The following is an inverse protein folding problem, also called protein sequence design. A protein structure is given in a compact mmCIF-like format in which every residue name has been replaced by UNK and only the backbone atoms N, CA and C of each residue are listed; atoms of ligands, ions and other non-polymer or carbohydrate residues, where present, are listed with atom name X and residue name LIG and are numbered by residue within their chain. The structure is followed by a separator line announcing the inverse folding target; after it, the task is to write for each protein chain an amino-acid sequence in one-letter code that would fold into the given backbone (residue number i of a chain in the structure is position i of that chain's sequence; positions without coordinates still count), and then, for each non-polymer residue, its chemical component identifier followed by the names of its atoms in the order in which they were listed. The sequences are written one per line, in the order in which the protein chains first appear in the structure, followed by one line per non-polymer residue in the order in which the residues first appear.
data_IF_778774473817
#
_entry.id   IF_778774473817
#
_cell.length_a   1.000
_cell.length_b   1.000
_cell.length_c   1.000
_cell.angle_alpha   90.00
_cell.angle_beta   90.00
_cell.angle_gamma   90.00
#
_symmetry.space_group_name_H-M   'P 1'
#
loop_
_entity.id
_entity.type
_entity.pdbx_description
1 polymer ?
#
# COMPACT_ATOMS: atom_id res chain seq x y z
N UNK A 1 16.13 -6.71 7.49
CA UNK A 1 14.77 -5.87 7.31
C UNK A 1 14.08 -6.85 8.61
N UNK A 2 13.45 -6.17 9.67
CA UNK A 2 12.95 -6.30 10.58
C UNK A 2 11.31 -6.87 10.13
N UNK A 3 10.79 -7.22 11.55
CA UNK A 3 9.27 -7.21 11.30
C UNK A 3 8.38 -5.77 11.36
N UNK A 4 9.19 -4.88 12.06
CA UNK A 4 8.46 -3.76 12.51
C UNK A 4 8.89 -2.74 11.12
N UNK A 5 10.14 -3.35 10.41
CA UNK A 5 10.07 -2.52 9.43
C UNK A 5 9.42 -2.76 8.02
N UNK A 6 8.80 -3.90 7.86
CA UNK A 6 8.30 -4.65 6.80
C UNK A 6 6.93 -3.85 7.42
N UNK A 7 6.07 -4.01 8.23
CA UNK A 7 4.88 -3.13 8.95
C UNK A 7 5.34 -1.42 8.56
N UNK A 8 5.90 -1.25 8.91
CA UNK A 8 6.02 0.32 8.57
C UNK A 8 5.72 0.70 7.19
N UNK A 9 6.58 -0.32 6.57
CA UNK A 9 6.36 -0.35 4.63
C UNK A 9 5.21 -0.91 3.97
N UNK A 10 4.67 -1.77 4.79
CA UNK A 10 3.07 -1.93 4.41
C UNK A 10 1.99 -1.02 5.09
N UNK A 11 2.01 -0.65 5.89
CA UNK A 11 1.56 0.77 6.38
C UNK A 11 1.20 1.94 5.36
N UNK A 12 2.64 2.31 4.92
CA UNK A 12 2.82 3.32 3.76
C UNK A 12 2.46 3.17 3.00
N UNK A 13 2.65 1.56 2.36
CA UNK A 13 1.96 1.65 0.75
C UNK A 13 0.61 1.17 0.67
N UNK A 14 -0.15 0.72 1.96
CA UNK A 14 -1.63 1.37 2.08
C UNK A 14 -1.90 2.34 2.05
N UNK A 15 -1.67 3.53 2.69
CA UNK A 15 -2.01 4.96 2.26
C UNK A 15 -1.66 5.41 0.98
N UNK A 16 -0.31 4.77 0.63
CA UNK A 16 -0.57 5.43 -1.37
C UNK A 16 -1.62 5.04 -1.84
N UNK A 17 -1.82 3.24 -2.11
CA UNK A 17 -2.84 2.61 -1.95
C UNK A 17 -4.35 3.31 -1.88
N UNK A 18 -4.36 3.64 -1.06
CA UNK A 18 -5.55 4.63 -0.71
C UNK A 18 -6.10 5.98 -1.57
N UNK A 19 -4.81 6.62 -1.61
CA UNK A 19 -5.29 7.85 -2.02
C UNK A 19 -4.71 7.57 -3.74
N UNK A 20 -4.19 6.33 -4.09
CA UNK A 20 -4.54 6.27 -5.26
C UNK A 20 -6.29 6.00 -6.13
N UNK A 21 -6.79 4.70 -5.30
CA UNK A 21 -7.84 4.51 -5.14
C UNK A 21 -8.73 5.64 -4.76
N UNK A 22 -8.58 6.88 -4.39
CA UNK A 22 -9.39 7.88 -4.04
C UNK A 22 -9.41 8.66 -5.33
N UNK A 23 -7.88 9.16 -6.01
CA UNK A 23 -7.62 9.74 -7.13
C UNK A 23 -8.35 9.24 -8.45
N UNK A 24 -8.63 7.48 -8.00
CA UNK A 24 -9.35 7.00 -9.14
C UNK A 24 -10.92 7.10 -9.59
N UNK A 25 -11.45 6.90 -8.47
CA UNK A 25 -13.02 7.85 -8.06
C UNK A 25 -13.19 8.83 -8.23
N UNK A 26 -12.14 10.03 -8.08
CA UNK A 26 -12.39 11.28 -7.96
C UNK A 26 -12.48 11.36 -10.32
N UNK A 27 -11.93 11.01 -10.63
CA UNK A 27 -12.16 10.60 -11.97
C UNK A 27 -12.90 10.27 -12.74
N UNK A 28 -14.00 9.00 -11.96
CA UNK A 28 -14.80 8.62 -12.76
C UNK A 28 -16.48 9.42 -12.44
N UNK A 29 -16.03 10.39 -11.91
CA UNK A 29 -17.56 11.58 -11.96
C UNK A 29 -16.49 12.87 -12.65
N UNK A 30 -15.72 12.62 -13.38
CA UNK A 30 -15.30 14.03 -13.84
C UNK A 30 -15.07 14.07 -15.38
N UNK A 31 -15.50 15.40 -15.60
CA UNK A 31 -16.00 15.57 -17.05
C UNK A 31 -14.58 15.63 -18.26
N UNK A 32 -13.47 15.09 -17.65
CA UNK A 32 -12.31 15.33 -18.61
C UNK A 32 -12.39 14.10 -19.44
N UNK A 33 -12.06 14.71 -20.82
CA UNK A 33 -11.85 13.43 -21.81
C UNK A 33 -11.48 12.35 -21.56
N UNK A 34 -10.31 12.34 -21.02
CA UNK A 34 -9.44 11.43 -20.66
C UNK A 34 -9.75 10.71 -19.45
N UNK A 35 -10.87 10.41 -18.82
CA UNK A 35 -11.23 10.27 -17.45
C UNK A 35 -11.16 8.72 -17.26
N UNK A 36 -10.91 8.48 -18.34
CA UNK A 36 -11.31 6.86 -18.44
C UNK A 36 -9.82 6.02 -18.31
N UNK A 37 -8.66 6.63 -18.80
CA UNK A 37 -7.10 6.34 -18.84
C UNK A 37 -6.85 6.58 -17.36
N UNK A 38 -7.22 7.66 -17.12
CA UNK A 38 -7.17 8.14 -15.59
C UNK A 38 -7.46 7.48 -14.73
N UNK A 39 -8.73 6.85 -14.68
CA UNK A 39 -9.11 6.23 -13.96
C UNK A 39 -8.41 4.80 -13.75
N UNK A 40 -8.18 4.13 -15.02
CA UNK A 40 -7.13 2.88 -15.27
C UNK A 40 -6.12 3.17 -14.73
N UNK A 41 -5.09 4.21 -14.71
CA UNK A 41 -3.85 4.22 -14.41
C UNK A 41 -3.85 4.42 -12.84
N UNK A 42 -4.97 5.38 -12.27
CA UNK A 42 -4.62 5.06 -10.25
C UNK A 42 -4.57 4.10 -10.02
N UNK A 43 -5.89 3.18 -10.81
CA UNK A 43 -6.51 2.07 -10.47
C UNK A 43 -5.37 0.76 -10.46
N UNK A 44 -4.79 0.90 -11.27
CA UNK A 44 -3.53 -0.06 -11.76
C UNK A 44 -2.25 0.07 -10.48
N UNK A 45 -2.45 1.29 -10.39
CA UNK A 45 -0.93 2.04 -9.18
C UNK A 45 -1.49 1.34 -8.21
N UNK A 46 -2.50 2.03 -8.17
CA UNK A 46 -3.08 1.29 -6.72
C UNK A 46 -3.18 0.02 -6.17
N UNK A 47 -3.46 -0.76 -7.19
CA UNK A 47 -3.46 -2.26 -6.71
C UNK A 47 -1.51 -2.83 -6.85
N UNK A 48 -1.30 -2.23 -7.66
CA UNK A 48 0.44 -2.31 -7.33
C UNK A 48 1.02 -2.33 -5.43
N UNK A 49 0.52 -0.98 -5.62
CA UNK A 49 0.74 -1.10 -3.76
C UNK A 49 0.31 -1.41 -2.77
N UNK A 50 -1.41 -1.99 -3.01
CA UNK A 50 -1.40 -3.11 -2.19
C UNK A 50 -1.64 -4.08 -2.19
N UNK A 51 -0.82 -4.60 -3.62
CA UNK A 51 0.15 -6.04 -3.41
C UNK A 51 1.13 -5.86 -2.43
N UNK A 52 2.03 -4.49 -2.88
CA UNK A 52 3.28 -4.41 -1.93
C UNK A 52 2.93 -4.43 -0.62
N UNK A 53 1.59 -3.70 -0.37
CA UNK A 53 1.30 -4.12 1.11
C UNK A 53 1.05 -5.67 1.74
N UNK A 54 0.32 -5.98 0.97
CA UNK A 54 -0.09 -7.69 1.28
C UNK A 54 1.36 -8.31 1.32
N UNK A 55 2.51 -7.76 0.38
CA UNK A 55 3.73 -8.55 0.73
C UNK A 55 4.54 -8.38 1.97
N UNK A 56 4.45 -7.22 2.00
CA UNK A 56 5.36 -6.54 3.71
C UNK A 56 4.68 -7.29 4.78
N UNK A 57 3.21 -7.31 5.05
CA UNK A 57 2.64 -7.95 5.93
C UNK A 57 2.70 -9.50 6.02
N UNK A 58 3.06 -9.67 4.73
CA UNK A 58 2.76 -11.68 4.69
C UNK A 58 4.03 -12.34 5.08
N UNK A 59 5.12 -11.24 5.10
CA UNK A 59 6.54 -11.32 5.58
C UNK A 59 6.94 -10.98 7.03
N UNK A 60 6.00 -9.74 7.44
CA UNK A 60 6.34 -9.82 8.76
C UNK A 60 5.45 -10.60 9.58
N UNK A 61 4.67 -11.66 9.15
CA UNK A 61 3.91 -12.50 10.09
C UNK A 61 4.93 -13.57 10.30
N UNK A 62 5.66 -13.97 9.13
CA UNK A 62 6.93 -15.04 9.61
C UNK A 62 8.49 -14.93 9.90
N UNK A 63 8.37 -13.07 10.53
CA UNK A 63 9.46 -13.11 10.87
C UNK A 63 9.37 -12.86 12.78
N UNK A 64 10.29 -13.09 13.21
CA UNK A 64 10.09 -12.98 14.80
C UNK A 64 10.19 -11.51 15.19
N UNK A 65 8.89 -11.45 16.80
CA UNK A 65 8.63 -10.26 16.99
C UNK A 65 9.88 -9.59 17.48
N UNK A 66 10.23 -8.50 17.32
CA UNK A 66 11.62 -7.68 17.78
C UNK A 66 11.30 -7.61 18.97
N UNK A 67 11.74 -8.24 20.01
CA UNK A 67 11.51 -7.84 21.78
C UNK A 67 12.63 -7.17 21.96
N UNK A 68 12.31 -6.34 22.75
CA UNK A 68 13.72 -5.41 23.21
C UNK A 68 13.98 -6.19 24.48
N UNK A 69 14.07 -7.43 24.74
CA UNK A 69 14.97 -8.05 25.90
C UNK A 69 16.05 -7.67 26.31
N UNK A 70 15.75 -7.27 27.88
CA UNK A 70 16.82 -6.89 28.90
C UNK A 70 17.72 -8.35 28.75
N UNK A 71 19.00 -7.76 28.53
CA UNK A 71 19.56 -8.95 28.99
C UNK A 71 20.00 -9.21 30.16
N UNK A 72 20.06 -10.55 30.48
CA UNK A 72 20.34 -10.73 32.10
C UNK A 72 21.07 -11.17 32.63
#
# INVERSE_FOLDING_TARGET
MDREQHLKLADSAVTRAERLAGDAERYVTSHDPNRYSQVQRYAEAGAVWADIARTHTAIAAVLPETVDTPED
#
